data_IF_802724070165
#
_entry.id   IF_802724070165
#
_cell.length_a   1.000
_cell.length_b   1.000
_cell.length_c   1.000
_cell.angle_alpha   90.00
_cell.angle_beta   90.00
_cell.angle_gamma   90.00
#
_symmetry.space_group_name_H-M   'P 1'
#
loop_
_entity.id
_entity.type
_entity.pdbx_description
1 polymer ?
#
# COMPACT_ATOMS: atom_id res chain seq x y z
N UNK A 1 -9.00 -10.34 -34.86
CA UNK A 1 -8.10 -11.07 -34.95
C UNK A 1 -7.53 -11.13 -33.74
N UNK A 2 -7.38 -10.49 -32.53
CA UNK A 2 -6.34 -10.85 -31.66
C UNK A 2 -6.89 -10.83 -30.51
N UNK A 3 -7.96 -12.03 -30.07
CA UNK A 3 -8.67 -12.94 -29.50
C UNK A 3 -8.13 -14.14 -29.29
N UNK A 4 -7.70 -15.18 -30.04
CA UNK A 4 -7.01 -16.17 -29.75
C UNK A 4 -5.79 -16.70 -28.84
N UNK A 5 -4.68 -15.23 -28.92
CA UNK A 5 -3.50 -14.99 -28.56
C UNK A 5 -4.10 -14.79 -26.65
N UNK A 6 -4.87 -14.25 -26.71
CA UNK A 6 -5.36 -14.01 -25.14
C UNK A 6 -5.98 -15.44 -24.35
N UNK A 7 -6.84 -16.32 -25.00
CA UNK A 7 -7.39 -17.33 -24.58
C UNK A 7 -6.52 -18.40 -24.26
N UNK A 8 -5.28 -18.42 -25.40
CA UNK A 8 -4.06 -19.69 -25.02
C UNK A 8 -3.18 -19.56 -23.64
N UNK A 9 -2.86 -18.28 -23.45
CA UNK A 9 -2.43 -17.39 -21.94
C UNK A 9 -3.10 -17.40 -21.03
N UNK A 10 -4.29 -16.95 -21.03
CA UNK A 10 -5.56 -17.92 -19.90
C UNK A 10 -5.07 -19.23 -19.51
N UNK A 11 -5.58 -20.21 -20.81
CA UNK A 11 -5.44 -21.58 -20.45
C UNK A 11 -3.93 -22.08 -19.99
N UNK A 12 -3.24 -21.66 -19.92
CA UNK A 12 -1.64 -21.65 -19.34
C UNK A 12 -2.06 -21.43 -18.06
N UNK A 13 -2.06 -20.43 -17.60
CA UNK A 13 -2.25 -19.58 -16.47
C UNK A 13 -3.53 -21.01 -15.75
N UNK A 14 -4.26 -20.98 -16.39
CA UNK A 14 -5.56 -22.08 -15.89
C UNK A 14 -4.80 -23.33 -15.08
N UNK A 15 -3.68 -24.05 -16.41
CA UNK A 15 -2.75 -24.95 -15.93
C UNK A 15 -2.30 -25.43 -14.87
N UNK A 16 -1.27 -23.70 -14.59
CA UNK A 16 -0.56 -23.95 -13.39
C UNK A 16 -1.46 -23.77 -12.14
N UNK A 17 -2.36 -23.35 -11.91
CA UNK A 17 -3.05 -23.07 -11.03
C UNK A 17 -4.51 -25.06 -10.97
N UNK A 18 -4.18 -25.31 -11.97
CA UNK A 18 -5.03 -26.61 -11.20
C UNK A 18 -3.87 -27.93 -10.89
N UNK A 19 -2.62 -27.62 -11.50
CA UNK A 19 -1.76 -28.50 -10.52
C UNK A 19 -1.52 -28.50 -9.23
N UNK A 20 -1.49 -27.22 -8.33
CA UNK A 20 -1.53 -26.86 -7.04
C UNK A 20 -2.61 -27.79 -6.54
N UNK A 21 -2.52 -29.20 -5.85
CA UNK A 21 -2.54 -30.23 -4.75
C UNK A 21 -1.69 -29.89 -4.09
N UNK A 22 -1.68 -29.67 -2.58
CA UNK A 22 -0.50 -29.95 -1.59
C UNK A 22 -0.44 -31.61 -1.19
N UNK A 23 0.71 -31.63 -0.69
CA UNK A 23 1.89 -30.63 -0.14
C UNK A 23 3.24 -30.91 -0.89
N UNK A 24 4.07 -30.29 -0.47
CA UNK A 24 6.13 -30.78 -0.48
C UNK A 24 6.84 -29.30 0.38
N UNK A 25 6.92 -29.44 1.42
CA UNK A 25 8.04 -28.15 2.03
C UNK A 25 9.08 -27.99 1.06
N UNK A 26 9.78 -26.46 0.84
CA UNK A 26 11.00 -26.40 0.77
C UNK A 26 10.66 -25.69 -0.77
N UNK A 27 9.63 -25.18 -1.62
CA UNK A 27 9.30 -24.50 -2.22
C UNK A 27 9.12 -22.75 -1.89
N UNK A 28 9.66 -21.78 -2.58
CA UNK A 28 9.52 -20.55 -2.31
C UNK A 28 8.42 -19.98 -3.05
N UNK A 29 6.93 -19.83 -2.12
CA UNK A 29 5.82 -19.36 -2.28
C UNK A 29 6.32 -17.84 -2.84
N UNK A 30 6.16 -17.81 -4.26
CA UNK A 30 6.48 -15.96 -4.54
C UNK A 30 5.60 -15.55 -4.43
N UNK A 31 4.36 -16.32 -5.25
CA UNK A 31 3.54 -15.45 -5.75
C UNK A 31 1.98 -16.21 -4.84
N UNK A 32 0.79 -15.34 -4.88
CA UNK A 32 -0.74 -15.96 -4.91
C UNK A 32 -1.45 -15.71 -5.63
N UNK A 33 -2.62 -16.27 -5.79
CA UNK A 33 -3.78 -15.42 -6.15
C UNK A 33 -4.86 -15.40 -5.53
N UNK A 34 -5.26 -13.97 -5.09
CA UNK A 34 -6.12 -13.26 -4.61
C UNK A 34 -7.62 -13.09 -5.00
N UNK A 35 -8.64 -13.31 -4.19
CA UNK A 35 -10.27 -13.30 -4.92
C UNK A 35 -10.31 -14.09 -6.37
N UNK A 36 -10.32 -15.28 -6.69
CA UNK A 36 -9.85 -16.41 -7.74
C UNK A 36 -11.78 -16.03 -8.45
N UNK A 37 -12.46 -15.83 -9.20
CA UNK A 37 -13.45 -15.71 -9.72
C UNK A 37 -14.40 -14.73 -9.27
N UNK A 38 -14.07 -13.36 -8.90
CA UNK A 38 -14.36 -12.17 -8.21
C UNK A 38 -13.74 -11.37 -9.74
N UNK A 39 -15.08 -10.05 -9.51
CA UNK A 39 -14.11 -9.13 -10.40
C UNK A 39 -13.24 -8.12 -9.62
N UNK A 40 -12.76 -8.38 -8.40
CA UNK A 40 -11.64 -8.01 -7.68
C UNK A 40 -10.30 -8.57 -7.66
N UNK A 41 -10.41 -9.96 -8.63
CA UNK A 41 -9.13 -11.09 -8.75
C UNK A 41 -7.74 -9.97 -9.38
N UNK A 42 -6.87 -10.33 -8.34
CA UNK A 42 -5.24 -10.00 -8.07
C UNK A 42 -4.22 -11.08 -7.96
N UNK A 43 -3.14 -11.12 -9.08
CA UNK A 43 -1.96 -11.35 -8.30
C UNK A 43 -1.00 -10.95 -7.21
N UNK A 44 -0.78 -11.46 -6.55
CA UNK A 44 0.61 -11.35 -5.27
C UNK A 44 1.78 -11.70 -5.56
N UNK A 45 2.59 -10.93 -5.56
CA UNK A 45 3.99 -11.38 -5.64
C UNK A 45 4.63 -10.83 -4.62
N UNK A 46 5.53 -11.78 -3.34
CA UNK A 46 6.27 -11.05 -2.41
C UNK A 46 7.77 -10.55 -3.23
N UNK A 47 8.23 -9.54 -2.68
CA UNK A 47 9.52 -8.56 -2.64
C UNK A 47 10.46 -8.84 -1.43
N UNK A 48 11.62 -8.57 -1.41
CA UNK A 48 12.76 -8.36 -0.47
C UNK A 48 13.62 -7.49 -0.97
N UNK A 49 13.77 -6.56 -0.67
CA UNK A 49 15.38 -5.49 -0.76
C UNK A 49 16.68 -6.44 -0.67
N UNK A 50 17.41 -5.69 -1.99
CA UNK A 50 18.41 -6.24 -2.17
C UNK A 50 19.60 -5.49 -2.40
N UNK A 51 20.45 -5.20 -1.22
CA UNK A 51 21.46 -4.12 -1.11
C UNK A 51 22.59 -4.27 -2.42
N UNK A 52 23.10 -4.78 -2.94
CA UNK A 52 23.91 -5.18 -3.98
C UNK A 52 22.60 -4.69 -5.81
N UNK A 53 21.47 -5.27 -5.48
CA UNK A 53 20.42 -4.33 -6.75
C UNK A 53 20.31 -3.28 -6.50
N UNK A 54 20.08 -2.62 -5.21
CA UNK A 54 19.89 -1.33 -4.81
C UNK A 54 21.39 -0.64 -5.41
N UNK A 55 22.35 -0.88 -4.95
CA UNK A 55 23.41 -0.20 -4.95
C UNK A 55 23.66 -0.18 -6.70
N UNK A 56 23.72 -0.75 -6.84
CA UNK A 56 23.48 -1.04 -8.76
C UNK A 56 22.64 0.17 -9.64
N UNK A 57 21.52 0.13 -9.05
CA UNK A 57 19.85 1.47 -9.46
C UNK A 57 20.73 2.37 -9.10
N UNK A 58 21.50 2.67 -7.95
CA UNK A 58 21.73 3.84 -7.65
C UNK A 58 22.80 4.62 -8.37
N UNK A 59 24.11 3.68 -8.87
CA UNK A 59 24.94 3.57 -9.78
C UNK A 59 24.54 4.06 -11.15
N UNK A 60 23.42 3.56 -11.68
CA UNK A 60 22.63 4.42 -13.06
C UNK A 60 22.22 5.03 -12.71
N UNK A 61 21.23 5.80 -11.64
CA UNK A 61 20.59 7.25 -11.43
C UNK A 61 21.59 8.05 -11.48
N UNK A 62 22.66 7.84 -10.82
CA UNK A 62 23.75 9.01 -10.72
C UNK A 62 24.61 8.93 -12.32
N UNK A 63 24.89 8.29 -12.90
CA UNK A 63 25.68 7.72 -14.83
C UNK A 63 24.18 8.71 -15.58
N UNK A 64 22.86 8.80 -15.04
CA UNK A 64 22.09 9.34 -15.60
C UNK A 64 21.91 10.22 -15.50
N UNK A 65 22.38 11.10 -14.91
CA UNK A 65 22.36 12.23 -14.60
C UNK A 65 20.73 12.93 -13.67
N UNK A 66 20.34 11.65 -13.47
CA UNK A 66 19.03 11.52 -12.25
C UNK A 66 17.74 11.40 -13.49
N UNK A 67 17.82 10.91 -14.50
CA UNK A 67 16.85 10.93 -15.58
C UNK A 67 16.26 9.17 -15.31
N UNK A 68 17.00 8.03 -14.72
CA UNK A 68 16.34 7.20 -14.35
C UNK A 68 15.52 7.35 -13.26
N UNK A 69 15.73 8.12 -12.38
CA UNK A 69 15.04 8.45 -10.86
C UNK A 69 13.44 9.09 -11.32
N UNK A 70 13.27 9.81 -12.38
CA UNK A 70 12.02 10.27 -13.15
C UNK A 70 11.34 9.28 -13.52
N UNK A 71 12.20 8.50 -14.55
CA UNK A 71 11.17 7.11 -15.04
C UNK A 71 10.66 6.24 -13.38
N UNK A 72 11.29 6.36 -12.67
CA UNK A 72 11.27 5.36 -11.58
C UNK A 72 10.03 5.99 -10.52
N UNK A 73 9.95 7.74 -10.74
CA UNK A 73 9.26 8.45 -10.48
C UNK A 73 7.27 7.80 -10.79
N UNK A 74 7.26 7.71 -12.35
CA UNK A 74 6.11 7.60 -13.36
C UNK A 74 6.02 5.85 -13.18
N UNK A 75 6.82 5.02 -13.03
CA UNK A 75 6.64 3.40 -12.92
C UNK A 75 7.82 3.33 -11.72
N UNK A 76 6.70 2.99 -10.76
CA UNK A 76 7.45 2.54 -9.43
C UNK A 76 7.36 1.06 -9.20
N UNK A 77 6.54 -0.08 -10.00
CA UNK A 77 6.72 -1.08 -9.97
C UNK A 77 8.47 -1.37 -11.00
N UNK A 78 9.07 -0.62 -11.64
CA UNK A 78 10.12 -0.83 -12.06
C UNK A 78 10.90 -0.66 -11.25
N UNK A 79 11.18 0.25 -10.01
CA UNK A 79 12.01 1.03 -9.11
C UNK A 79 11.57 -0.17 -8.14
N UNK A 80 11.10 -1.11 -8.35
CA UNK A 80 11.19 -2.16 -7.16
C UNK A 80 11.78 -3.24 -7.89
N UNK A 81 11.32 -3.64 -9.06
CA UNK A 81 12.01 -4.84 -9.85
C UNK A 81 13.64 -4.70 -9.89
N UNK A 82 13.79 -3.01 -10.16
CA UNK A 82 15.48 -2.99 -9.65
C UNK A 82 16.16 -2.71 -8.38
N UNK A 83 15.43 -2.66 -7.60
CA UNK A 83 15.75 -2.78 -6.26
C UNK A 83 15.76 -4.29 -5.48
N UNK A 84 14.50 -4.89 -6.17
CA UNK A 84 14.09 -6.09 -5.20
C UNK A 84 14.88 -7.37 -5.71
N UNK A 85 14.08 -8.82 -4.63
CA UNK A 85 14.79 -9.93 -5.41
C UNK A 85 12.98 -10.47 -5.32
N UNK A 86 12.86 -11.33 -5.99
CA UNK A 86 11.59 -11.98 -5.04
C UNK A 86 11.74 -12.71 -3.92
N UNK A 87 10.77 -12.93 -2.91
CA UNK A 87 10.84 -13.30 -1.87
C UNK A 87 9.38 -14.45 -1.18
N UNK A 88 9.51 -15.18 -0.60
CA UNK A 88 8.68 -16.00 -0.37
C UNK A 88 7.44 -14.66 0.56
N UNK A 89 6.03 -14.90 0.16
CA UNK A 89 5.14 -14.28 0.92
C UNK A 89 4.85 -14.26 2.54
N UNK A 90 5.29 -15.08 3.11
CA UNK A 90 5.79 -15.38 4.42
C UNK A 90 7.09 -14.62 5.05
N UNK A 91 7.93 -13.64 4.39
CA UNK A 91 9.18 -13.09 4.59
C UNK A 91 8.93 -11.33 3.79
N UNK A 92 7.92 -11.34 3.00
CA UNK A 92 8.00 -10.00 2.08
C UNK A 92 7.93 -9.19 2.87
N UNK A 93 8.79 -7.47 2.39
CA UNK A 93 8.97 -6.44 2.67
C UNK A 93 7.82 -5.69 2.32
N UNK A 94 7.81 -6.06 0.91
CA UNK A 94 6.94 -5.48 -0.25
C UNK A 94 6.34 -6.33 -1.16
N UNK A 95 4.82 -5.90 -0.91
CA UNK A 95 3.88 -6.93 -2.28
C UNK A 95 4.01 -5.69 -3.84
N UNK A 96 3.59 -6.73 -4.78
CA UNK A 96 3.13 -6.37 -5.49
C UNK A 96 2.38 -6.58 -6.43
N UNK A 97 1.12 -5.73 -6.52
CA UNK A 97 -0.07 -6.77 -6.71
C UNK A 97 -0.92 -6.39 -8.69
N UNK A 98 -0.54 -7.36 -9.15
CA UNK A 98 -1.32 -7.06 -10.30
C UNK A 98 -2.61 -7.66 -10.63
N UNK A 99 -3.30 -6.31 -11.01
CA UNK A 99 -4.78 -6.63 -11.18
C UNK A 99 -4.95 -7.32 -12.69
N UNK A 100 -6.08 -7.48 -12.66
CA UNK A 100 -7.31 -8.38 -13.67
C UNK A 100 -6.60 -7.45 -15.28
N UNK A 101 -6.96 -6.31 -15.08
CA UNK A 101 -6.55 -5.05 -15.72
C UNK A 101 -5.20 -4.60 -16.16
N UNK A 102 -4.10 -5.93 -15.70
CA UNK A 102 -2.77 -5.53 -16.03
C UNK A 102 -1.87 -4.44 -15.29
N UNK A 103 -3.09 -3.81 -14.30
CA UNK A 103 -1.98 -2.13 -13.23
C UNK A 103 -1.34 -3.65 -12.81
N UNK A 104 -0.48 -2.35 -12.18
CA UNK A 104 0.99 -2.77 -11.10
C UNK A 104 0.44 -1.49 -9.74
N UNK A 105 0.02 -2.26 -8.66
CA UNK A 105 0.22 -1.92 -7.41
C UNK A 105 1.63 -2.37 -6.35
N UNK A 106 2.08 -1.13 -6.01
CA UNK A 106 3.49 -1.60 -4.98
C UNK A 106 2.75 -1.22 -3.74
N UNK A 107 2.74 -1.93 -2.64
CA UNK A 107 2.36 -2.23 -0.98
C UNK A 107 3.59 -2.50 -0.14
N UNK A 108 3.53 -1.59 0.77
CA UNK A 108 4.47 -2.20 1.90
C UNK A 108 3.67 -2.99 2.96
N UNK A 109 4.70 -4.17 3.34
CA UNK A 109 3.97 -4.99 4.53
C UNK A 109 4.18 -4.99 5.74
N UNK A 110 3.20 -4.30 7.03
CA UNK A 110 3.35 -3.77 7.71
C UNK A 110 2.64 -5.06 8.87
N UNK A 111 3.45 -4.76 9.94
CA UNK A 111 3.43 -5.78 11.19
C UNK A 111 2.48 -5.39 12.35
N UNK A 112 1.85 -5.27 13.01
CA UNK A 112 0.92 -5.27 14.08
C UNK A 112 1.06 -5.95 15.42
N UNK A 113 1.56 -6.05 16.17
CA UNK A 113 1.25 -6.85 17.72
C UNK A 113 -0.19 -6.46 18.22
N UNK A 114 -0.60 -7.68 18.37
CA UNK A 114 -2.14 -7.32 19.01
C UNK A 114 -2.16 -7.37 20.81
N UNK A 115 -1.08 -7.77 20.97
CA UNK A 115 -1.05 -7.65 22.96
C UNK A 115 0.24 -6.53 22.93
N UNK A 116 0.25 -5.33 22.43
CA UNK A 116 1.49 -4.56 23.26
C UNK A 116 1.60 -4.62 24.61
N UNK A 117 2.55 -4.64 25.00
CA UNK A 117 3.36 -4.81 26.50
C UNK A 117 3.00 -3.73 26.88
N UNK A 118 2.18 -2.73 27.74
CA UNK A 118 1.96 -1.23 28.14
C UNK A 118 3.52 -0.76 28.82
N UNK A 119 4.45 -1.39 28.94
CA UNK A 119 5.56 -0.90 28.77
C UNK A 119 6.57 -0.70 28.01
N UNK A 120 6.13 -0.63 26.76
CA UNK A 120 6.99 -0.57 25.29
C UNK A 120 6.81 1.12 24.82
N UNK A 121 7.60 2.24 24.99
CA UNK A 121 7.92 3.08 24.50
C UNK A 121 7.92 3.24 23.32
N UNK A 122 7.44 2.60 22.52
CA UNK A 122 7.41 2.86 20.98
C UNK A 122 5.99 2.54 20.34
N UNK A 123 4.96 3.46 21.04
CA UNK A 123 4.07 3.25 20.68
C UNK A 123 3.46 4.24 19.68
N UNK A 124 4.79 5.95 19.01
CA UNK A 124 4.82 6.15 18.08
C UNK A 124 5.45 6.26 17.08
N UNK A 125 6.10 5.09 16.93
CA UNK A 125 6.91 5.13 15.15
C UNK A 125 6.39 3.94 14.35
N UNK A 126 5.45 4.32 13.33
CA UNK A 126 5.02 3.49 12.19
C UNK A 126 6.76 3.39 11.73
N UNK A 127 7.62 2.49 11.89
CA UNK A 127 9.01 2.75 11.65
C UNK A 127 9.23 2.58 10.11
N UNK A 128 9.24 3.58 8.75
CA UNK A 128 9.57 3.23 7.44
C UNK A 128 11.17 2.99 8.12
N UNK A 129 11.59 1.90 7.26
CA UNK A 129 12.69 1.18 7.43
C UNK A 129 13.97 2.13 7.27
N UNK A 130 14.70 2.57 8.23
CA UNK A 130 15.48 3.46 7.92
C UNK A 130 17.02 2.88 7.63
N UNK A 131 18.14 2.89 7.02
CA UNK A 131 19.67 2.63 6.71
C UNK A 131 19.94 1.74 7.86
N UNK A 132 20.45 0.65 7.26
CA UNK A 132 21.52 -0.14 8.19
C UNK A 132 22.95 0.60 7.70
N UNK A 133 23.41 1.21 8.69
CA UNK A 133 25.14 1.78 8.90
C UNK A 133 25.01 1.66 10.84
N UNK A 134 26.31 0.86 11.16
CA UNK A 134 26.51 1.10 12.53
C UNK A 134 26.63 -0.03 13.42
N UNK A 135 27.76 -0.82 13.47
CA UNK A 135 28.45 -2.12 14.41
C UNK A 135 28.41 -1.37 15.41
N UNK A 136 27.44 -2.31 16.38
CA UNK A 136 28.15 -1.93 17.71
C UNK A 136 27.33 -3.39 18.69
N UNK A 137 27.95 -3.96 19.54
CA UNK A 137 27.63 -5.10 19.91
C UNK A 137 27.06 -4.99 21.89
N UNK A 138 26.56 -6.45 21.61
CA UNK A 138 25.75 -7.07 22.72
C UNK A 138 25.34 -6.04 24.15
N UNK A 139 24.03 -6.61 24.64
CA UNK A 139 23.51 -7.54 25.81
C UNK A 139 22.21 -7.72 25.60
N UNK A 140 22.04 -9.25 26.04
CA UNK A 140 21.17 -10.34 25.65
C UNK A 140 19.87 -9.91 27.20
N UNK A 141 19.20 -9.64 26.44
CA UNK A 141 17.82 -10.07 27.32
C UNK A 141 16.79 -10.14 26.61
N UNK A 142 16.37 -11.03 26.08
CA UNK A 142 15.63 -11.99 25.00
C UNK A 142 14.24 -12.55 26.11
N UNK A 143 13.48 -11.43 26.17
CA UNK A 143 12.34 -11.19 26.07
C UNK A 143 11.79 -12.16 24.84
N UNK A 144 11.33 -13.43 25.00
CA UNK A 144 10.63 -14.08 24.21
C UNK A 144 9.22 -13.54 24.34
N UNK A 145 9.26 -12.64 22.72
CA UNK A 145 7.80 -12.04 22.39
C UNK A 145 7.52 -13.29 21.64
N UNK A 146 6.08 -13.97 21.73
CA UNK A 146 5.85 -15.34 21.35
C UNK A 146 5.35 -14.59 19.58
N UNK A 147 5.89 -15.69 19.24
CA UNK A 147 5.82 -14.86 17.42
C UNK A 147 4.32 -14.75 17.29
N UNK A 148 3.29 -15.87 17.91
CA UNK A 148 1.89 -15.62 17.41
C UNK A 148 1.27 -14.21 17.20
N UNK A 149 1.67 -13.53 18.26
CA UNK A 149 1.23 -11.81 18.56
C UNK A 149 1.42 -10.96 17.48
N UNK A 150 2.14 -11.24 16.29
CA UNK A 150 2.35 -10.75 15.09
C UNK A 150 1.63 -11.28 14.15
N UNK A 151 0.94 -10.08 13.68
CA UNK A 151 0.03 -10.50 12.31
C UNK A 151 0.70 -9.34 11.60
N UNK A 152 0.87 -9.55 10.55
CA UNK A 152 1.29 -8.98 9.27
C UNK A 152 0.14 -8.66 8.29
N UNK A 153 -0.29 -7.16 7.52
CA UNK A 153 -0.95 -7.16 7.24
C UNK A 153 -0.37 -5.86 6.08
N UNK A 154 -0.73 -6.10 4.94
CA UNK A 154 -1.07 -4.59 3.56
C UNK A 154 -2.33 -3.88 3.31
N UNK A 155 -2.45 -2.99 3.21
CA UNK A 155 -3.82 -1.91 2.51
C UNK A 155 -3.54 -1.71 1.24
N UNK A 156 -4.90 -2.43 0.54
CA UNK A 156 -4.60 -1.55 -0.74
C UNK A 156 -6.01 -1.09 -1.55
N UNK A 157 -5.99 -0.66 -2.03
CA UNK A 157 -7.24 0.38 -2.52
C UNK A 157 -8.35 0.61 -1.37
N UNK A 158 -7.71 0.95 -0.07
CA UNK A 158 -9.11 0.60 1.14
C UNK A 158 -8.91 -0.17 1.91
N UNK A 159 -9.06 -2.13 1.24
CA UNK A 159 -8.96 -2.77 1.57
C UNK A 159 -7.80 -3.29 2.15
N UNK A 160 -8.29 -4.08 3.98
CA UNK A 160 -7.10 -4.86 4.27
C UNK A 160 -6.81 -6.46 4.00
N UNK A 161 -5.71 -6.61 3.87
CA UNK A 161 -5.10 -7.98 3.52
C UNK A 161 -4.13 -8.92 4.81
N UNK A 162 -5.11 -9.39 5.56
CA UNK A 162 -4.47 -9.54 6.86
C UNK A 162 -3.33 -11.69 6.23
N UNK A 163 -2.01 -11.22 6.53
CA UNK A 163 -1.58 -12.93 6.65
C UNK A 163 -2.37 -13.75 7.39
N UNK A 164 -2.69 -15.06 6.98
CA UNK A 164 -3.29 -16.27 7.51
C UNK A 164 -2.03 -17.30 7.75
N UNK A 165 -1.36 -17.52 8.77
CA UNK A 165 -0.27 -18.31 9.20
C UNK A 165 -0.71 -19.64 8.78
N UNK A 166 -1.92 -20.03 9.04
CA UNK A 166 -2.27 -21.68 8.44
C UNK A 166 -2.96 -22.22 7.17
N UNK A 167 -2.58 -21.33 6.41
CA UNK A 167 -2.90 -21.45 4.92
C UNK A 167 -1.55 -21.12 3.98
N UNK A 168 -0.93 -20.15 5.33
CA UNK A 168 0.57 -19.21 4.57
C UNK A 168 -0.23 -18.66 3.39
N UNK A 169 -1.48 -17.58 3.10
CA UNK A 169 -1.86 -16.84 2.32
C UNK A 169 -1.98 -15.69 2.80
N UNK A 170 -2.31 -14.36 2.10
CA UNK A 170 -2.95 -12.95 2.06
C UNK A 170 -4.76 -13.39 2.16
N UNK A 171 -4.93 -13.12 3.24
CA UNK A 171 -7.02 -13.14 2.92
C UNK A 171 -7.29 -11.63 3.37
N UNK A 172 -8.21 -11.60 2.89
CA UNK A 172 -8.67 -10.19 2.51
C UNK A 172 -9.68 -10.17 3.93
N UNK A 173 -9.14 -8.76 5.36
CA UNK A 173 -9.98 -8.88 5.94
C UNK A 173 -11.44 -8.44 6.25
N UNK A 174 -11.95 -9.05 5.97
CA UNK A 174 -13.64 -9.15 5.96
C UNK A 174 -14.52 -9.09 7.17
N UNK A 175 -15.13 -7.76 7.31
CA UNK A 175 -15.97 -7.78 8.53
C UNK A 175 -17.38 -8.96 8.95
N UNK A 176 -17.55 -9.13 10.00
CA UNK A 176 -18.86 -9.93 10.76
C UNK A 176 -19.57 -10.50 9.37
N UNK A 177 -20.24 -9.46 8.66
CA UNK A 177 -21.11 -10.08 7.57
C UNK A 177 -20.66 -10.83 6.59
N UNK A 178 -19.89 -11.05 6.21
CA UNK A 178 -19.45 -12.42 5.21
C UNK A 178 -19.63 -13.77 5.84
N UNK A 179 -20.35 -14.34 4.94
CA UNK A 179 -20.40 -16.11 5.43
C UNK A 179 -21.03 -16.14 6.77
N UNK A 180 -21.78 -15.70 6.96
CA UNK A 180 -23.07 -15.83 8.54
C UNK A 180 -24.25 -15.55 7.99
N UNK A 181 -24.93 -16.13 8.79
CA UNK A 181 -26.82 -16.57 9.01
C UNK A 181 -27.00 -15.87 9.61
N UNK A 182 -28.60 -15.08 9.23
CA UNK A 182 -29.09 -14.05 9.71
C UNK A 182 -29.65 -13.94 11.10
N UNK A 183 -29.72 -15.78 11.49
CA UNK A 183 -29.60 -16.09 12.89
C UNK A 183 -28.61 -15.76 14.07
N UNK A 184 -27.51 -15.20 13.56
CA UNK A 184 -26.35 -15.03 14.04
C UNK A 184 -26.39 -13.24 14.60
N UNK A 185 -27.07 -12.68 13.64
CA UNK A 185 -27.72 -11.24 14.37
C UNK A 185 -28.50 -11.20 15.48
N UNK A 186 -29.22 -12.06 15.57
CA UNK A 186 -30.51 -12.06 16.34
C UNK A 186 -30.18 -12.25 17.63
N UNK A 187 -28.33 -13.61 18.16
CA UNK A 187 -28.09 -13.68 19.05
C UNK A 187 -27.24 -12.94 19.68
N UNK A 188 -26.43 -11.96 18.76
CA UNK A 188 -25.41 -11.05 19.15
C UNK A 188 -25.78 -10.73 20.41
N UNK A 189 -24.44 -10.86 21.19
CA UNK A 189 -23.87 -10.53 22.61
C UNK A 189 -23.51 -9.14 22.44
N UNK A 190 -23.23 -8.03 23.40
CA UNK A 190 -22.57 -6.87 23.01
C UNK A 190 -20.94 -7.27 23.62
N UNK A 191 -19.88 -6.58 22.77
CA UNK A 191 -18.72 -7.09 22.87
C UNK A 191 -18.04 -6.22 24.40
N UNK A 192 -17.41 -7.62 24.95
CA UNK A 192 -16.44 -6.83 26.16
C UNK A 192 -15.29 -5.61 25.83
N UNK A 193 -14.77 -5.62 26.40
CA UNK A 193 -14.22 -4.08 26.13
C UNK A 193 -12.57 -4.74 25.85
N UNK A 194 -11.83 -6.03 26.24
CA UNK A 194 -11.02 -6.66 25.57
C UNK A 194 -11.40 -7.17 23.84
N UNK A 195 -12.32 -7.87 23.88
CA UNK A 195 -12.54 -8.31 22.88
C UNK A 195 -12.76 -6.50 21.27
N UNK A 196 -13.30 -5.56 22.33
CA UNK A 196 -13.26 -4.22 21.67
C UNK A 196 -11.96 -4.14 21.07
N UNK A 197 -11.11 -4.13 22.50
CA UNK A 197 -9.48 -3.42 22.28
C UNK A 197 -8.87 -4.51 20.92
N UNK A 198 -9.04 -5.39 21.30
CA UNK A 198 -8.77 -6.00 19.99
C UNK A 198 -8.66 -6.20 18.26
N UNK A 199 -10.17 -5.83 18.18
CA UNK A 199 -10.33 -5.63 17.15
C UNK A 199 -10.64 -4.44 16.68
N UNK A 200 -10.08 -3.24 17.87
CA UNK A 200 -9.80 -1.87 17.41
C UNK A 200 -8.33 -1.88 16.89
N UNK A 201 -7.25 -2.60 17.26
CA UNK A 201 -6.37 -3.04 16.68
C UNK A 201 -6.26 -3.70 15.57
N UNK A 202 -7.27 -4.64 15.10
CA UNK A 202 -7.22 -4.84 13.70
C UNK A 202 -7.36 -4.34 12.50
N UNK A 203 -9.30 -3.86 12.77
CA UNK A 203 -9.74 -2.78 11.78
C UNK A 203 -9.51 -1.29 11.44
N UNK A 204 -8.65 -1.30 13.07
CA UNK A 204 -8.28 0.72 13.11
C UNK A 204 -9.29 1.19 13.93
N UNK A 205 -9.24 2.58 13.74
CA UNK A 205 -10.16 3.30 14.32
C UNK A 205 -11.16 3.82 13.23
N UNK A 206 -12.53 3.65 13.55
CA UNK A 206 -13.58 4.14 12.42
C UNK A 206 -13.76 5.90 11.98
N UNK A 207 -12.31 6.17 11.90
CA UNK A 207 -12.45 7.19 11.01
C UNK A 207 -12.12 7.87 9.82
N UNK A 208 -12.35 8.15 8.66
CA UNK A 208 -12.02 8.52 7.53
C UNK A 208 -11.42 9.64 7.65
N UNK A 209 -10.02 9.18 7.67
CA UNK A 209 -8.78 10.72 7.69
C UNK A 209 -8.68 11.15 6.36
N UNK A 210 -8.85 11.98 5.50
CA UNK A 210 -8.33 12.36 4.19
C UNK A 210 -7.34 13.45 5.07
N UNK A 211 -6.04 12.87 4.70
CA UNK A 211 -4.58 13.87 5.02
C UNK A 211 -4.52 14.81 3.62
N UNK A 212 -4.34 15.95 3.62
CA UNK A 212 -4.31 17.38 3.07
C UNK A 212 -3.30 17.17 2.60
N UNK A 213 -3.36 16.67 0.87
CA UNK A 213 -1.93 16.94 0.64
C UNK A 213 -0.98 18.68 0.81
N UNK A 214 0.47 18.73 0.87
CA UNK A 214 0.79 19.75 0.82
C UNK A 214 0.64 20.81 -0.39
N UNK A 215 0.64 21.81 -0.90
CA UNK A 215 0.39 22.08 -2.02
C UNK A 215 1.77 22.25 -2.69
N UNK A 216 3.09 22.42 -1.90
CA UNK A 216 4.29 21.73 -2.82
C UNK A 216 4.26 20.63 -3.25
N UNK A 217 4.05 19.10 -2.82
CA UNK A 217 3.77 18.17 -3.35
C UNK A 217 2.89 18.02 -4.41
N UNK A 218 2.20 18.37 -4.60
CA UNK A 218 0.87 18.85 -5.94
C UNK A 218 1.96 19.21 -6.80
N UNK A 219 2.27 20.97 -6.83
CA UNK A 219 3.28 21.72 -7.51
C UNK A 219 4.32 20.23 -7.99
N UNK A 220 4.94 19.75 -7.64
CA UNK A 220 6.26 18.78 -8.07
C UNK A 220 5.37 17.77 -8.76
N UNK A 221 4.30 17.47 -8.35
CA UNK A 221 3.76 16.16 -9.07
C UNK A 221 3.04 16.52 -10.14
N UNK A 222 2.53 17.65 -10.49
CA UNK A 222 2.09 18.59 -11.79
C UNK A 222 3.44 18.76 -12.29
N UNK A 223 4.63 19.45 -11.62
CA UNK A 223 5.63 19.71 -13.07
C UNK A 223 6.45 18.56 -13.33
N UNK A 224 5.97 17.46 -12.50
CA UNK A 224 6.80 16.09 -13.09
C UNK A 224 6.17 15.59 -14.23
N UNK A 225 4.88 15.99 -14.23
CA UNK A 225 4.37 15.54 -15.38
C UNK A 225 5.39 14.76 -16.38
N UNK A 226 4.73 13.84 -17.55
CA UNK A 226 5.86 13.73 -18.71
C UNK A 226 6.11 15.17 -19.78
N UNK A 227 4.71 15.93 -20.22
CA UNK A 227 4.48 16.97 -20.78
C UNK A 227 4.55 18.05 -20.15
N UNK A 228 5.13 18.78 -19.13
CA UNK A 228 5.66 19.90 -18.81
C UNK A 228 7.30 19.48 -18.82
N UNK A 229 7.98 18.01 -18.39
CA UNK A 229 9.34 18.33 -18.74
C UNK A 229 9.52 18.01 -20.39
N UNK A 230 8.95 17.59 -20.92
CA UNK A 230 9.17 17.83 -22.46
C UNK A 230 8.97 19.25 -23.05
N UNK A 231 8.21 19.72 -22.57
CA UNK A 231 8.14 21.18 -22.72
C UNK A 231 9.06 22.29 -22.24
N UNK A 232 9.33 21.74 -20.87
CA UNK A 232 10.55 22.62 -20.50
C UNK A 232 12.23 22.73 -20.81
N UNK A 233 11.98 21.20 -22.21
CA UNK A 233 12.97 21.07 -22.60
C UNK A 233 13.43 21.49 -23.93
N UNK A 234 11.99 22.05 -24.16
CA UNK A 234 11.82 22.19 -25.94
C UNK A 234 11.83 23.80 -25.30
N UNK A 235 11.59 24.32 -24.14
CA UNK A 235 12.26 25.88 -24.15
C UNK A 235 13.28 26.01 -24.12
N UNK A 236 13.91 25.54 -23.34
CA UNK A 236 15.52 25.18 -22.91
C UNK A 236 16.13 25.39 -24.58
N UNK A 237 15.64 24.91 -25.42
CA UNK A 237 15.93 24.64 -26.80
C UNK A 237 15.86 26.11 -27.50
N UNK A 238 14.73 26.42 -27.18
CA UNK A 238 14.54 28.15 -27.74
C UNK A 238 15.03 29.07 -27.15
N UNK A 239 15.76 29.14 -26.09
CA UNK A 239 16.27 30.09 -25.60
C UNK A 239 18.05 29.77 -25.92
N UNK A 240 18.50 28.61 -26.36
CA UNK A 240 19.56 28.65 -27.02
C UNK A 240 19.95 28.94 -28.04
N UNK A 241 18.25 28.70 -28.91
CA UNK A 241 19.11 29.49 -30.69
C UNK A 241 17.91 30.67 -30.40
N UNK A 242 18.17 31.73 -28.95
CA UNK A 242 17.52 32.74 -29.32
C UNK A 242 16.42 33.50 -30.13
N UNK A 243 15.47 32.63 -29.45
CA UNK A 243 14.04 32.62 -29.72
C UNK A 243 13.54 33.38 -28.24
N UNK A 244 13.77 34.31 -27.71
CA UNK A 244 13.45 34.71 -26.09
C UNK A 244 11.88 34.84 -26.10
N UNK A 245 11.69 35.71 -27.46
CA UNK A 245 10.05 36.49 -26.78
C UNK A 245 8.81 34.91 -27.18
N UNK A 246 9.60 34.03 -27.98
CA UNK A 246 8.39 33.04 -28.13
C UNK A 246 8.13 31.93 -26.80
N UNK A 247 9.54 31.97 -26.53
CA UNK A 247 9.61 30.97 -25.13
C UNK A 247 9.26 31.73 -23.88
N UNK A 248 9.52 32.67 -23.46
CA UNK A 248 8.72 33.67 -22.55
C UNK A 248 7.19 33.59 -22.78
N UNK A 249 6.80 33.71 -23.17
CA UNK A 249 4.74 33.41 -23.87
C UNK A 249 4.51 31.90 -23.54
N UNK A 250 5.19 31.10 -23.59
CA UNK A 250 5.04 29.26 -23.08
C UNK A 250 5.26 29.27 -22.10
N UNK A 251 5.91 29.74 -21.48
CA UNK A 251 6.76 29.73 -20.01
C UNK A 251 5.59 30.39 -19.42
N UNK A 252 4.98 31.93 -19.75
CA UNK A 252 3.96 32.43 -18.69
C UNK A 252 2.77 31.50 -18.89
N UNK A 253 2.14 31.18 -19.88
CA UNK A 253 0.92 30.60 -20.11
C UNK A 253 0.94 29.20 -19.17
N UNK A 254 2.40 28.71 -18.89
CA UNK A 254 2.11 27.21 -18.66
C UNK A 254 2.07 27.44 -16.95
N UNK A 255 2.99 28.81 -16.41
CA UNK A 255 2.88 29.27 -15.01
C UNK A 255 1.01 29.41 -14.95
N UNK A 256 0.70 30.12 -15.47
CA UNK A 256 -0.92 30.67 -15.51
C UNK A 256 -1.51 29.05 -15.59
N UNK A 257 -1.28 28.56 -16.43
CA UNK A 257 -2.19 27.14 -16.28
C UNK A 257 -1.91 26.53 -15.05
N UNK A 258 -0.62 26.18 -14.68
CA UNK A 258 -0.16 25.40 -13.49
C UNK A 258 -1.20 25.99 -12.02
N UNK A 259 -0.84 27.66 -12.48
CA UNK A 259 -1.48 27.93 -11.28
C UNK A 259 -3.40 27.53 -11.04
N UNK A 260 -3.64 27.75 -12.17
CA UNK A 260 -5.15 27.19 -12.57
C UNK A 260 -5.61 26.21 -11.76
N UNK A 261 -4.94 24.72 -12.22
CA UNK A 261 -4.88 23.39 -12.18
C UNK A 261 -4.79 23.18 -10.52
N UNK A 262 -3.50 23.94 -10.12
CA UNK A 262 -3.58 23.72 -8.54
C UNK A 262 -4.53 24.39 -7.52
N UNK A 263 -5.09 25.24 -7.98
CA UNK A 263 -5.93 26.15 -7.08
C UNK A 263 -7.23 25.32 -7.33
N UNK A 264 -7.76 24.53 -8.76
CA UNK A 264 -9.17 23.59 -8.87
C UNK A 264 -8.73 22.22 -7.68
N UNK A 265 -7.12 21.96 -7.52
CA UNK A 265 -7.46 20.73 -7.07
C UNK A 265 -7.67 20.76 -5.76
N UNK A 266 -6.94 21.88 -5.13
CA UNK A 266 -6.46 22.45 -3.77
C UNK A 266 -7.97 23.02 -3.22
N UNK A 267 -8.86 23.35 -4.08
CA UNK A 267 -10.51 23.44 -4.29
C UNK A 267 -10.80 22.18 -3.60
N UNK A 268 -10.74 21.20 -4.74
CA UNK A 268 -11.38 20.03 -4.78
C UNK A 268 -11.59 19.04 -3.17
N UNK A 269 -10.08 19.22 -3.55
CA UNK A 269 -9.56 18.64 -1.68
C UNK A 269 -10.07 19.06 -0.65
N UNK A 270 -10.76 20.38 -0.54
CA UNK A 270 -10.83 21.00 0.51
C UNK A 270 -12.40 20.77 0.71
N UNK A 271 -13.29 20.99 -0.02
CA UNK A 271 -14.48 20.12 -0.53
C UNK A 271 -14.87 18.71 0.01
N UNK A 272 -14.13 17.99 -0.20
CA UNK A 272 -14.35 16.32 0.09
C UNK A 272 -13.85 16.45 1.84
N UNK A 273 -12.92 17.11 2.13
CA UNK A 273 -12.72 16.63 3.67
C UNK A 273 -13.66 17.91 4.42
N UNK A 274 -13.90 18.49 3.76
CA UNK A 274 -15.42 19.27 4.57
C UNK A 274 -16.71 18.45 4.58
N UNK A 275 -16.75 18.10 3.52
CA UNK A 275 -18.28 16.31 3.67
C UNK A 275 -17.95 15.31 4.56
N UNK A 276 -16.69 15.07 4.77
CA UNK A 276 -16.21 13.23 5.42
C UNK A 276 -15.83 13.81 6.77
N UNK A 277 -16.02 14.75 7.66
CA UNK A 277 -15.73 15.51 9.16
C UNK A 277 -17.38 15.66 9.76
N UNK A 278 -18.06 15.77 9.21
CA UNK A 278 -19.39 15.13 9.93
C UNK A 278 -19.19 14.18 10.96
N UNK A 279 -19.01 14.42 12.05
CA UNK A 279 -19.23 13.21 12.75
C UNK A 279 -20.53 13.15 13.75
N UNK A 280 -20.93 12.47 13.48
CA UNK A 280 -22.56 11.99 14.83
C UNK A 280 -22.16 11.66 15.76
N UNK A 281 -22.90 11.69 17.16
CA UNK A 281 -22.64 11.57 18.34
C UNK A 281 -23.82 10.04 18.54
N UNK A 282 -22.96 8.87 18.43
CA UNK A 282 -23.98 7.98 18.09
C UNK A 282 -23.73 6.81 19.73
N UNK A 283 -25.25 6.40 20.58
CA UNK A 283 -24.97 5.61 21.48
C UNK A 283 -24.66 4.17 20.93
N UNK A 284 -23.85 3.49 21.80
CA UNK A 284 -23.31 2.11 21.70
C UNK A 284 -23.33 1.09 23.00
N UNK A 285 -24.09 -0.11 22.29
CA UNK A 285 -24.43 -0.32 23.61
C UNK A 285 -23.12 -1.07 24.06
N UNK A 286 -22.75 -1.11 25.36
CA UNK A 286 -21.49 -1.92 25.45
C UNK A 286 -21.66 -3.48 27.05
N UNK A 287 -21.11 -3.88 27.18
CA UNK A 287 -20.77 -5.18 28.09
C UNK A 287 -20.38 -4.79 29.29
N UNK A 288 -21.22 -4.90 30.45
CA UNK A 288 -21.02 -4.22 31.55
C UNK A 288 -20.94 -5.34 32.21
N UNK A 289 -19.54 -5.73 32.79
CA UNK A 289 -19.26 -6.93 33.66
C UNK A 289 -20.07 -7.21 35.58
N UNK A 290 -20.30 -5.57 35.64
CA UNK A 290 -20.95 -5.45 37.38
C UNK A 290 -22.43 -5.71 36.75
N UNK A 291 -23.09 -6.07 35.64
CA UNK A 291 -24.51 -5.75 36.19
C UNK A 291 -24.99 -6.47 34.95
N UNK A 292 -23.95 -7.52 34.36
CA UNK A 292 -24.15 -8.58 33.45
C UNK A 292 -25.52 -8.36 32.13
N UNK A 293 -25.61 -7.13 32.26
CA UNK A 293 -27.32 -6.25 31.17
C UNK A 293 -26.41 -5.49 29.90
N UNK A 294 -26.70 -5.29 28.82
CA UNK A 294 -26.51 -4.22 28.01
C UNK A 294 -27.00 -2.67 28.50
N UNK A 295 -25.96 -1.68 28.29
CA UNK A 295 -26.08 -0.03 28.66
C UNK A 295 -25.83 0.64 27.67
N UNK A 296 -26.90 0.98 27.34
CA UNK A 296 -26.95 2.00 26.15
C UNK A 296 -26.48 3.20 26.64
#
# INVERSE_FOLDING_TARGET
MNNRQYDGKLLELRQIGSSSSMPQQGGIRSYQVVNDGTDDQFILYGYSRSVARTTITWIFIVLTVGFLRLIFYWKPHWFLQCCCIRADLAVCQYVLLKDRYKQWYVETVLTININPNPNDPNHSRNSIPANPSGIGSLSEQQQQIDDKDIHRYFINKRWSYVWEEAEYKFTKLLGVEHNVKCDYFCQIRPLTVEQRAQKKIIFGENSIGLRLTPILHLLIKEVLSPFYIFQLFSCISWFADEYVAYASCIVFITVVSVIVTLREVRKNERALRDTVHQSEVTTVVTYNPETNEGIC
#
